data_IF_068418374767
#
_entry.id   IF_068418374767
#
_cell.length_a   1.000
_cell.length_b   1.000
_cell.length_c   1.000
_cell.angle_alpha   90.00
_cell.angle_beta   90.00
_cell.angle_gamma   90.00
#
_symmetry.space_group_name_H-M   'P 1'
#
loop_
_entity.id
_entity.type
_entity.pdbx_description
1 polymer ?
#
# COMPACT_ATOMS: atom_id res chain seq x y z
N UNK A 1 -2.72 20.13 -0.78
CA UNK A 1 -3.33 19.24 0.02
C UNK A 1 -3.62 17.78 -0.60
N UNK A 2 -3.94 17.22 -0.43
CA UNK A 2 -4.29 16.05 -1.04
C UNK A 2 -5.49 15.29 -0.32
N UNK A 3 -6.52 14.61 -0.91
CA UNK A 3 -7.81 14.25 0.25
C UNK A 3 -7.73 12.01 -0.22
N UNK A 4 -7.57 11.27 -0.34
CA UNK A 4 -7.38 9.70 -0.67
C UNK A 4 -8.68 9.49 0.30
N UNK A 5 -10.03 8.45 -0.56
CA UNK A 5 -10.74 7.62 -0.02
C UNK A 5 -10.04 6.66 0.28
N UNK A 6 -10.44 5.94 1.21
CA UNK A 6 -10.36 4.59 1.56
C UNK A 6 -11.37 3.41 0.79
N UNK A 7 -10.86 2.88 0.26
CA UNK A 7 -11.45 1.40 -0.43
C UNK A 7 -12.83 0.57 0.62
N UNK A 8 -13.75 -0.24 -0.07
CA UNK A 8 -14.01 -0.59 1.25
C UNK A 8 -13.54 -1.93 1.81
N UNK A 9 -12.23 -2.77 1.35
CA UNK A 9 -11.62 -3.39 1.72
C UNK A 9 -10.45 -3.05 2.65
N UNK A 10 -10.19 -1.60 3.13
CA UNK A 10 -9.24 -1.03 3.87
C UNK A 10 -7.79 -0.28 3.54
N UNK A 11 -8.30 -0.08 1.72
CA UNK A 11 -6.99 0.33 1.20
C UNK A 11 -7.25 1.53 0.60
N UNK A 12 -6.09 2.43 0.32
CA UNK A 12 -5.72 3.23 -0.52
C UNK A 12 -5.12 3.00 -1.61
N UNK A 13 -5.54 3.84 -3.15
CA UNK A 13 -4.86 3.94 -4.41
C UNK A 13 -3.78 4.40 -4.40
N UNK A 14 -3.24 4.01 -4.29
CA UNK A 14 -1.28 4.60 -4.01
C UNK A 14 -0.48 4.34 -5.27
N UNK A 15 -0.43 4.69 -6.17
CA UNK A 15 1.16 4.50 -7.66
C UNK A 15 1.78 5.14 -7.22
N UNK A 16 2.19 6.04 -6.20
CA UNK A 16 3.62 6.76 -5.92
C UNK A 16 3.77 7.06 -4.84
N UNK A 17 4.69 6.78 -3.90
CA UNK A 17 5.11 7.91 -3.02
C UNK A 17 4.58 9.06 -2.97
N UNK A 18 4.27 10.05 -1.81
CA UNK A 18 4.03 10.89 -1.70
C UNK A 18 5.34 11.60 -0.78
N UNK A 19 5.49 13.10 -1.79
CA UNK A 19 6.54 13.89 -0.78
C UNK A 19 6.08 14.74 0.46
N UNK A 20 7.36 14.09 1.46
CA UNK A 20 7.52 14.14 3.15
C UNK A 20 6.55 15.23 2.97
N UNK A 21 6.55 16.41 2.87
CA UNK A 21 5.99 17.22 3.64
C UNK A 21 4.61 17.57 2.99
N UNK A 22 4.12 16.72 1.79
CA UNK A 22 2.61 16.78 1.55
C UNK A 22 1.57 16.19 2.83
N UNK A 23 0.36 17.52 3.39
CA UNK A 23 -0.23 16.51 4.23
C UNK A 23 -1.56 15.95 2.75
N UNK A 24 -2.13 14.86 3.25
CA UNK A 24 -2.64 13.68 3.27
C UNK A 24 -3.85 13.62 3.47
N UNK A 25 -5.06 13.90 3.63
CA UNK A 25 -6.38 13.45 3.77
C UNK A 25 -6.81 12.88 3.87
N UNK A 26 -6.85 11.68 4.62
CA UNK A 26 -7.85 10.23 4.51
C UNK A 26 -9.19 9.93 4.56
N UNK A 27 -9.90 9.62 4.20
CA UNK A 27 -11.52 9.28 4.91
C UNK A 27 -10.96 7.48 4.48
N UNK A 28 -11.50 7.32 5.69
CA UNK A 28 -11.49 5.80 6.63
C UNK A 28 -13.37 5.57 5.72
N UNK A 29 -13.29 3.77 5.78
CA UNK A 29 -14.57 3.32 4.96
C UNK A 29 -15.59 3.92 6.42
N UNK A 30 -15.18 3.64 7.78
CA UNK A 30 -15.99 4.03 8.46
C UNK A 30 -16.50 5.73 8.42
N UNK A 31 -16.38 6.39 8.09
CA UNK A 31 -16.71 7.55 7.84
C UNK A 31 -15.51 8.47 8.56
N UNK A 32 -14.65 8.19 9.07
CA UNK A 32 -13.73 8.78 9.86
C UNK A 32 -12.87 9.79 8.80
N UNK A 33 -11.99 10.59 9.41
CA UNK A 33 -11.41 10.98 8.56
C UNK A 33 -9.70 11.21 9.41
N UNK A 34 -8.75 11.00 8.86
CA UNK A 34 -7.64 11.21 9.89
C UNK A 34 -6.80 11.85 8.85
N UNK A 35 -5.60 12.87 9.05
CA UNK A 35 -4.56 13.59 8.23
C UNK A 35 -3.47 13.12 8.66
N UNK A 36 -2.68 12.53 7.72
CA UNK A 36 -1.15 11.73 7.37
C UNK A 36 0.10 12.69 6.77
N UNK A 37 0.65 12.69 7.00
CA UNK A 37 2.42 13.04 6.59
C UNK A 37 2.43 12.25 4.87
N UNK A 38 2.94 12.64 4.04
CA UNK A 38 3.22 11.32 2.81
C UNK A 38 4.07 10.76 3.19
N UNK A 39 5.22 11.14 4.61
CA UNK A 39 6.08 10.10 5.21
C UNK A 39 5.99 9.17 5.74
N UNK A 40 4.44 9.17 6.30
CA UNK A 40 3.86 8.07 6.90
C UNK A 40 3.01 7.22 6.01
N UNK A 41 2.76 7.47 4.72
CA UNK A 41 1.63 6.70 4.04
C UNK A 41 2.85 6.22 2.57
N UNK A 42 4.40 6.72 3.14
CA UNK A 42 5.25 5.73 2.44
C UNK A 42 5.50 4.80 3.14
N UNK A 43 5.92 5.04 4.41
CA UNK A 43 6.48 4.06 5.46
C UNK A 43 5.20 2.81 5.80
N UNK A 44 3.85 3.26 5.50
CA UNK A 44 2.99 2.16 5.43
C UNK A 44 3.14 1.34 4.61
N UNK A 45 3.28 1.89 3.32
CA UNK A 45 3.47 1.34 1.53
C UNK A 45 5.04 0.74 1.21
N UNK A 46 6.12 1.08 2.36
CA UNK A 46 6.74 0.10 2.21
C UNK A 46 7.07 -1.16 3.07
N UNK A 47 6.36 -0.79 3.85
CA UNK A 47 6.00 -2.43 4.94
C UNK A 47 5.19 -3.66 4.39
N UNK A 48 3.52 -2.99 3.48
CA UNK A 48 3.26 -3.31 2.98
C UNK A 48 3.18 -4.00 1.59
N UNK A 49 4.59 -3.35 0.99
CA UNK A 49 5.15 -3.71 -0.55
C UNK A 49 6.39 -4.85 0.75
N UNK A 50 6.80 -4.84 1.32
CA UNK A 50 7.67 -6.03 1.67
C UNK A 50 7.16 -7.35 2.14
N UNK A 51 5.46 -7.16 3.32
CA UNK A 51 5.32 -7.75 3.20
C UNK A 51 3.97 -8.86 1.69
N UNK A 52 3.54 -8.24 1.18
CA UNK A 52 3.43 -8.80 0.04
C UNK A 52 4.36 -9.42 -1.30
N UNK A 53 5.64 -8.72 -0.57
CA UNK A 53 7.26 -9.63 -1.36
C UNK A 53 7.32 -10.89 -0.81
N UNK A 54 7.58 -10.77 0.73
CA UNK A 54 7.52 -12.00 2.04
C UNK A 54 6.54 -13.11 1.19
N UNK A 55 5.29 -12.65 1.04
CA UNK A 55 3.81 -13.65 0.77
C UNK A 55 4.56 -14.38 -0.47
N UNK A 56 4.95 -13.00 -1.64
CA UNK A 56 4.98 -13.61 -2.92
C UNK A 56 6.47 -15.21 -3.08
N UNK A 57 7.05 -14.07 -2.30
CA UNK A 57 8.41 -15.20 -2.02
C UNK A 57 8.45 -16.69 -1.55
N UNK A 58 7.50 -17.27 -0.94
CA UNK A 58 7.07 -18.50 -0.23
C UNK A 58 6.92 -19.79 -0.96
N UNK A 59 6.65 -19.68 -2.20
CA UNK A 59 6.35 -20.43 -2.94
C UNK A 59 7.41 -20.89 -3.79
N UNK A 60 9.07 -20.71 -3.62
CA UNK A 60 10.08 -21.09 -4.56
C UNK A 60 10.80 -22.20 -3.51
N UNK A 61 9.44 -23.52 -3.62
CA UNK A 61 9.78 -24.93 -4.01
C UNK A 61 8.54 -25.40 -3.79
N UNK A 62 8.06 -26.03 -5.40
CA UNK A 62 7.65 -26.77 -5.37
C UNK A 62 6.28 -26.71 -6.24
N UNK A 63 6.21 -26.52 -7.55
CA UNK A 63 4.93 -26.71 -8.75
C UNK A 63 4.12 -25.62 -9.08
N UNK A 64 5.07 -24.54 -9.57
CA UNK A 64 4.88 -23.74 -10.49
C UNK A 64 4.33 -24.31 -12.04
N UNK A 65 3.57 -24.83 -12.41
CA UNK A 65 3.12 -24.85 -13.80
C UNK A 65 1.93 -23.58 -14.25
N UNK A 66 3.13 -22.57 -14.39
CA UNK A 66 2.68 -21.70 -15.10
C UNK A 66 3.49 -20.83 -15.66
N UNK A 67 3.21 -20.30 -16.77
CA UNK A 67 4.79 -20.21 -18.08
C UNK A 67 5.42 -18.82 -16.94
N UNK A 68 6.71 -19.33 -16.99
CA UNK A 68 7.95 -17.79 -16.68
C UNK A 68 8.03 -16.90 -17.64
N UNK A 69 6.82 -16.02 -17.58
CA UNK A 69 6.73 -14.82 -18.31
C UNK A 69 5.99 -13.30 -18.16
N UNK A 70 6.06 -13.42 -16.40
CA UNK A 70 5.86 -12.36 -15.80
C UNK A 70 6.72 -11.93 -14.50
N UNK A 71 7.78 -11.92 -15.10
CA UNK A 71 8.92 -11.12 -14.39
C UNK A 71 8.17 -9.60 -14.30
N UNK A 72 7.11 -9.48 -14.14
CA UNK A 72 5.99 -8.01 -13.71
C UNK A 72 6.68 -7.01 -13.46
N UNK A 73 7.01 -6.16 -14.20
CA UNK A 73 7.60 -4.40 -13.97
C UNK A 73 6.82 -3.85 -12.59
N UNK A 74 6.25 -4.95 -11.78
CA UNK A 74 5.37 -4.31 -10.81
C UNK A 74 5.77 -5.22 -9.57
N UNK A 75 7.22 -4.63 -8.86
CA UNK A 75 7.27 -4.95 -8.15
C UNK A 75 6.76 -3.51 -6.92
N UNK A 76 5.38 -3.53 -7.07
CA UNK A 76 4.73 -2.32 -6.68
C UNK A 76 3.47 -2.14 -6.25
N UNK A 77 3.23 -2.36 -5.13
CA UNK A 77 1.63 -2.04 -4.67
C UNK A 77 0.62 -1.20 -5.20
N UNK A 78 -0.47 -1.19 -5.49
CA UNK A 78 -1.40 -0.34 -6.18
C UNK A 78 -2.29 -0.11 -5.20
N UNK A 79 -2.45 -0.62 -4.37
CA UNK A 79 -2.99 -0.80 -2.83
C UNK A 79 -2.41 -0.65 -1.32
N UNK A 80 -2.34 0.30 -0.87
CA UNK A 80 -1.73 0.60 0.56
C UNK A 80 -2.70 0.39 1.38
N UNK A 81 -2.56 -0.21 2.42
CA UNK A 81 -3.65 -0.77 3.98
C UNK A 81 -3.33 0.59 4.49
N UNK A 82 -4.54 1.66 4.58
CA UNK A 82 -4.27 2.50 5.53
C UNK A 82 -5.19 2.16 6.67
N UNK A 83 -5.37 2.57 7.83
CA UNK A 83 -5.64 2.22 9.13
C UNK A 83 -5.79 3.63 10.02
N UNK A 84 -6.94 4.20 10.61
CA UNK A 84 -6.73 5.32 11.85
C UNK A 84 -5.02 5.67 12.79
N UNK A 85 -4.84 4.34 12.90
CA UNK A 85 -3.57 4.22 13.96
C UNK A 85 -2.45 4.21 13.04
N UNK A 86 -1.77 4.64 11.74
CA UNK A 86 -0.94 4.26 11.07
C UNK A 86 0.56 5.73 11.71
N UNK A 87 -0.28 6.55 12.74
CA UNK A 87 0.36 7.84 13.00
C UNK A 87 0.81 7.65 14.22
N UNK A 88 0.80 6.64 15.31
CA UNK A 88 1.18 6.56 16.57
C UNK A 88 2.71 6.12 16.90
#
# INVERSE_FOLDING_TARGET
MITLQQDADGFIRMNRHYPAGVRIRITFNDGSTGEFPGRTLNNAYDAALAEFRGRNGFDARGYNRTPAGRTNSGNKIDFVPVHPGMGE
#
